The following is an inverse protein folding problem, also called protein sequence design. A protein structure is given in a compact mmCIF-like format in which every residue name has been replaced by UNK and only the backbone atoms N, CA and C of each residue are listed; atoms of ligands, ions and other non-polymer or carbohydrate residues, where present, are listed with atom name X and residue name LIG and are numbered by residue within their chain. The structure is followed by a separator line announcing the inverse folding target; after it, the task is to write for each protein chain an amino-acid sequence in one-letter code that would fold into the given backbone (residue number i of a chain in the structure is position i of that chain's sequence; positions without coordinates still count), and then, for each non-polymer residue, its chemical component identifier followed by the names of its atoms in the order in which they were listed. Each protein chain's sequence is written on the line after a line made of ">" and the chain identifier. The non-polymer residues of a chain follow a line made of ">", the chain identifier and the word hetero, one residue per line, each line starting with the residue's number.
data_IF_731444634213
#
_entry.id   IF_731444634213
#
_cell.length_a   1.000
_cell.length_b   1.000
_cell.length_c   1.000
_cell.angle_alpha   90.00
_cell.angle_beta   90.00
_cell.angle_gamma   90.00
#
_symmetry.space_group_name_H-M   'P 1'
#
loop_
_entity.id
_entity.type
_entity.pdbx_description
1 polymer ?
#
# COMPACT_ATOMS: atom_id res chain seq x y z
N UNK A 1 -20.95 8.00 10.62
CA UNK A 1 -20.34 6.64 9.41
C UNK A 1 -19.26 7.46 9.55
N UNK A 2 -18.63 7.05 10.49
CA UNK A 2 -17.09 6.50 10.60
C UNK A 2 -16.25 5.58 11.86
N UNK A 3 -17.40 4.21 12.04
CA UNK A 3 -17.05 3.53 13.24
C UNK A 3 -16.16 2.17 13.13
N UNK A 4 -15.49 2.08 11.99
CA UNK A 4 -14.89 0.93 11.73
C UNK A 4 -13.38 1.48 11.47
N UNK A 5 -13.33 2.48 10.86
CA UNK A 5 -11.59 2.75 10.20
C UNK A 5 -11.70 4.14 10.05
N UNK A 6 -10.22 4.98 10.60
CA UNK A 6 -10.24 5.81 10.69
C UNK A 6 -10.14 6.38 9.11
N UNK A 7 -10.76 8.53 9.45
CA UNK A 7 -11.03 9.33 8.16
C UNK A 7 -9.75 9.48 7.03
N UNK A 8 -9.74 9.13 5.95
CA UNK A 8 -8.60 9.76 5.12
C UNK A 8 -8.87 11.48 5.43
N UNK A 9 -8.01 12.20 5.15
CA UNK A 9 -8.12 13.37 4.66
C UNK A 9 -8.40 13.60 3.06
N UNK A 10 -8.02 15.18 2.85
CA UNK A 10 -8.44 15.48 1.56
C UNK A 10 -7.17 15.29 1.00
N UNK A 11 -5.95 15.47 1.78
CA UNK A 11 -4.36 15.25 0.80
C UNK A 11 -4.14 13.31 0.95
N UNK A 12 -4.95 12.64 1.21
CA UNK A 12 -4.86 11.11 1.16
C UNK A 12 -3.54 10.75 0.45
N UNK A 13 -4.27 10.55 -0.87
CA UNK A 13 -3.22 10.15 -2.45
C UNK A 13 -1.82 10.66 -1.95
N UNK A 14 -1.08 12.06 -1.96
CA UNK A 14 -0.30 12.53 -1.45
C UNK A 14 0.45 12.22 0.21
N UNK A 15 -0.33 11.91 0.75
CA UNK A 15 0.17 11.10 2.24
C UNK A 15 0.71 9.65 2.17
N UNK A 16 -0.26 9.12 1.66
CA UNK A 16 -0.14 7.23 1.06
C UNK A 16 1.13 7.50 0.21
N UNK A 17 1.45 8.34 -0.84
CA UNK A 17 2.66 8.02 -1.41
C UNK A 17 3.77 8.80 -1.06
N UNK A 18 4.23 10.01 -0.57
CA UNK A 18 5.22 10.17 0.13
C UNK A 18 5.27 9.47 1.18
N UNK A 19 4.46 8.50 1.98
CA UNK A 19 4.63 7.54 3.09
C UNK A 19 5.31 6.34 2.08
N UNK A 20 5.03 5.89 1.38
CA UNK A 20 5.18 4.79 0.53
C UNK A 20 6.75 5.32 0.36
N UNK A 21 6.95 6.34 -0.56
CA UNK A 21 8.31 6.73 -0.82
C UNK A 21 9.32 6.52 0.07
N UNK A 22 9.29 7.20 1.38
CA UNK A 22 10.18 6.87 2.08
C UNK A 22 10.27 5.71 2.95
N UNK A 23 9.42 4.97 2.94
CA UNK A 23 9.49 3.64 3.52
C UNK A 23 10.36 2.48 2.42
N UNK A 24 10.15 3.02 1.23
CA UNK A 24 11.07 2.38 0.13
C UNK A 24 12.43 2.96 -0.08
N UNK A 25 12.33 4.26 0.73
CA UNK A 25 13.66 4.85 0.48
C UNK A 25 14.62 4.41 1.73
N UNK A 26 14.05 4.02 2.76
CA UNK A 26 14.67 3.70 4.04
C UNK A 26 14.94 2.17 3.93
N UNK A 27 14.29 1.23 3.20
CA UNK A 27 14.84 0.11 2.63
C UNK A 27 16.28 -0.23 2.36
N UNK A 28 16.94 -0.81 2.68
CA UNK A 28 18.54 -1.68 2.43
C UNK A 28 18.25 -2.37 1.24
N UNK A 29 18.57 -2.09 0.26
CA UNK A 29 19.16 -2.95 -1.18
C UNK A 29 18.38 -4.56 -0.89
N UNK A 30 17.71 -4.77 -1.60
CA UNK A 30 16.54 -6.21 -1.52
C UNK A 30 15.85 -6.58 -0.23
N UNK A 31 15.68 -5.22 -0.09
CA UNK A 31 14.54 -5.46 1.24
C UNK A 31 13.03 -4.93 0.98
N UNK A 32 11.82 -5.52 1.83
CA UNK A 32 10.55 -5.82 1.49
C UNK A 32 9.48 -4.67 2.39
N UNK A 33 9.00 -3.76 1.66
CA UNK A 33 7.83 -3.98 2.43
C UNK A 33 6.35 -4.39 2.21
N UNK A 34 5.84 -4.70 3.42
CA UNK A 34 4.47 -5.47 3.22
C UNK A 34 3.79 -4.30 3.79
N UNK A 35 2.78 -4.16 2.88
CA UNK A 35 1.75 -2.86 2.79
C UNK A 35 0.35 -3.64 2.89
N UNK A 36 -0.34 -3.27 3.97
CA UNK A 36 -2.10 -4.13 4.07
C UNK A 36 -2.84 -2.76 3.91
N UNK A 37 -3.96 -3.08 3.39
CA UNK A 37 -4.82 -2.11 2.62
C UNK A 37 -6.68 -2.84 2.62
N UNK A 38 -7.60 -2.13 3.20
CA UNK A 38 -8.76 -2.44 3.06
C UNK A 38 -9.19 -1.85 1.97
N UNK A 39 -9.67 -2.67 1.12
CA UNK A 39 -10.63 -2.31 -0.12
C UNK A 39 -12.06 -2.11 -0.07
N UNK A 40 -12.81 -1.69 1.11
CA UNK A 40 -13.97 -1.65 1.01
C UNK A 40 -14.33 -0.09 0.45
N UNK A 41 -13.36 0.78 0.42
CA UNK A 41 -13.84 2.57 0.02
C UNK A 41 -13.35 2.74 -1.20
N UNK A 42 -11.72 2.33 -1.54
CA UNK A 42 -11.05 2.85 -2.33
C UNK A 42 -10.20 0.93 -2.72
N UNK A 43 -10.96 0.71 -4.29
CA UNK A 43 -9.69 -0.52 -4.60
C UNK A 43 -8.18 -0.15 -4.33
N UNK A 44 -7.43 -1.55 -3.96
CA UNK A 44 -5.72 -1.83 -4.16
C UNK A 44 -5.24 -1.06 -5.37
N UNK A 45 -6.07 -1.29 -6.52
CA UNK A 45 -5.94 -1.15 -7.72
C UNK A 45 -5.34 0.50 -7.59
N UNK A 46 -6.12 1.91 -7.12
CA UNK A 46 -5.75 2.98 -7.18
C UNK A 46 -4.82 3.08 -6.05
N UNK A 47 -4.40 2.20 -4.87
CA UNK A 47 -3.03 2.44 -4.32
C UNK A 47 -2.13 1.98 -5.06
N UNK A 48 -2.47 1.02 -5.80
CA UNK A 48 -1.07 0.80 -6.62
C UNK A 48 -0.34 1.75 -7.65
N UNK A 49 -1.48 2.12 -8.11
CA UNK A 49 -1.14 3.41 -9.38
C UNK A 49 -0.88 4.53 -8.50
N UNK A 50 -1.38 5.22 -7.21
CA UNK A 50 -0.82 6.05 -6.77
C UNK A 50 0.95 5.75 -6.45
N UNK A 51 0.87 4.75 -5.77
CA UNK A 51 2.40 4.43 -5.36
C UNK A 51 3.28 4.49 -6.90
N UNK A 52 2.91 3.53 -7.97
CA UNK A 52 3.81 3.69 -9.19
C UNK A 52 4.80 2.39 -9.27
N UNK A 53 4.43 1.45 -8.49
CA UNK A 53 5.71 0.47 -8.52
C UNK A 53 4.58 -0.36 -8.32
N UNK A 54 4.71 -1.95 -8.64
CA UNK A 54 3.72 -3.25 -9.05
C UNK A 54 4.41 -3.94 -7.65
N UNK A 55 3.51 -4.66 -6.95
CA UNK A 55 4.14 -5.75 -5.69
C UNK A 55 4.36 -6.82 -6.21
N UNK A 56 5.51 -7.56 -5.86
CA UNK A 56 6.01 -8.55 -6.28
C UNK A 56 4.82 -9.94 -6.08
N UNK A 57 4.26 -9.65 -5.10
CA UNK A 57 3.04 -10.82 -4.51
C UNK A 57 2.18 -10.27 -3.90
N UNK A 58 0.99 -10.42 -3.60
CA UNK A 58 -0.27 -10.46 -2.45
C UNK A 58 -1.37 -11.16 -2.46
N UNK A 59 -2.17 -11.29 -1.83
CA UNK A 59 -3.04 -11.95 -1.07
C UNK A 59 -4.39 -10.56 -0.70
N UNK A 60 -5.43 -11.58 -1.14
CA UNK A 60 -7.16 -10.60 -0.44
C UNK A 60 -6.99 -11.65 0.64
N UNK A 61 -7.20 -11.24 1.82
CA UNK A 61 -7.65 -11.76 2.93
C UNK A 61 -8.81 -11.00 3.96
N UNK A 62 -9.13 -11.81 5.23
CA UNK A 62 -10.08 -11.55 5.96
C UNK A 62 -11.71 -12.14 5.54
N UNK A 63 -12.45 -11.94 6.30
CA UNK A 63 -13.98 -12.46 6.13
C UNK A 63 -14.18 -12.50 4.91
N UNK A 64 -14.49 -11.17 4.18
CA UNK A 64 -15.00 -10.65 3.22
C UNK A 64 -13.96 -10.38 2.10
N UNK A 65 -12.72 -11.37 2.50
CA UNK A 65 -11.84 -10.83 1.40
C UNK A 65 -11.29 -9.44 1.13
N UNK A 66 -11.49 -8.43 1.48
CA UNK A 66 -11.57 -7.10 1.21
C UNK A 66 -10.66 -6.35 1.93
N UNK A 67 -9.52 -7.32 2.20
CA UNK A 67 -8.33 -7.02 2.88
C UNK A 67 -6.94 -7.26 2.22
N UNK A 68 -6.46 -6.58 1.31
CA UNK A 68 -5.33 -7.40 0.80
C UNK A 68 -3.96 -6.95 1.75
N UNK A 69 -3.12 -7.97 1.07
CA UNK A 69 -2.10 -7.55 1.84
C UNK A 69 -0.78 -7.43 0.43
N UNK A 70 0.34 -7.00 0.61
CA UNK A 70 0.96 -6.65 -0.91
C UNK A 70 2.54 -6.15 -0.22
N UNK A 71 3.40 -7.46 -1.25
CA UNK A 71 4.43 -7.24 -0.87
C UNK A 71 5.83 -6.35 -1.74
N UNK A 72 6.45 -5.56 -1.40
CA UNK A 72 7.34 -4.58 -2.28
C UNK A 72 8.49 -4.71 -2.14
N UNK A 73 9.36 -5.26 -3.06
CA UNK A 73 10.93 -5.37 -2.84
C UNK A 73 11.68 -4.01 -3.85
N UNK A 74 12.77 -3.28 -3.08
CA UNK A 74 13.63 -2.60 -3.25
C UNK A 74 14.67 -3.27 -3.79
N UNK A 75 14.16 -2.98 -5.25
CA UNK A 75 15.25 -3.31 -6.53
C UNK A 75 16.51 -2.46 -6.59
N UNK A 76 17.67 -2.72 -6.36
CA UNK A 76 18.58 -2.17 -6.71
C UNK A 76 18.88 -1.87 -8.01
N UNK A 77 18.58 -0.72 -9.38
CA UNK A 77 18.85 -1.09 -10.61
C UNK A 77 20.33 -1.13 -10.73
N UNK A 78 21.22 -2.12 -10.55
CA UNK A 78 22.32 -1.73 -11.23
C UNK A 78 22.81 -0.90 -11.77
#
# INVERSE_FOLDING_TARGET
>A
MAHKYGKLLSTWETDLKQGFDECMRVLKPEGVLIFKWCEEQIPASRIIEIFGVEPLFGHKSGKNSKTQWMCFMKINNP
#
